data_IF_353867618416
#
_entry.id   IF_353867618416
#
_cell.length_a   1.000
_cell.length_b   1.000
_cell.length_c   1.000
_cell.angle_alpha   90.00
_cell.angle_beta   90.00
_cell.angle_gamma   90.00
#
_symmetry.space_group_name_H-M   'P 1'
#
loop_
_entity.id
_entity.type
_entity.pdbx_description
1 polymer ?
#
# COMPACT_ATOMS: atom_id res chain seq x y z
N UNK A 1 32.59 13.30 -4.30
CA UNK A 1 33.69 12.55 -4.65
C UNK A 1 32.99 10.99 -5.21
N UNK A 2 34.20 10.62 -6.53
CA UNK A 2 33.00 9.65 -7.09
C UNK A 2 33.39 8.16 -6.16
N UNK A 3 32.39 7.57 -7.05
CA UNK A 3 31.82 6.22 -6.15
C UNK A 3 30.98 5.01 -7.16
N UNK A 4 30.96 3.90 -6.61
CA UNK A 4 30.84 2.35 -7.65
C UNK A 4 29.31 2.82 -7.79
N UNK A 5 29.08 2.55 -8.72
CA UNK A 5 27.78 2.60 -9.31
C UNK A 5 27.22 1.19 -8.87
N UNK A 6 26.50 0.28 -8.00
CA UNK A 6 25.91 -0.67 -7.65
C UNK A 6 27.00 -1.62 -7.70
N UNK A 7 27.96 -1.82 -7.05
CA UNK A 7 29.07 -3.08 -6.35
C UNK A 7 27.88 -3.50 -4.88
N UNK A 8 27.72 -5.20 -5.51
CA UNK A 8 27.45 -6.29 -5.46
C UNK A 8 28.23 -6.91 -5.20
N UNK A 9 29.54 -7.46 -4.62
CA UNK A 9 30.24 -8.94 -5.00
C UNK A 9 29.13 -10.02 -4.98
N UNK A 10 28.67 -10.98 -5.46
CA UNK A 10 28.34 -12.11 -5.07
C UNK A 10 28.86 -12.98 -5.79
N UNK A 11 29.23 -13.71 -4.54
CA UNK A 11 29.83 -15.25 -5.05
C UNK A 11 28.53 -16.21 -5.22
N UNK A 12 28.99 -17.01 -5.91
CA UNK A 12 27.67 -17.60 -6.86
C UNK A 12 27.59 -19.34 -5.84
N UNK A 13 26.63 -19.39 -4.71
CA UNK A 13 26.08 -20.66 -4.35
C UNK A 13 24.86 -21.09 -5.20
N UNK A 14 24.69 -22.03 -5.39
CA UNK A 14 24.22 -22.55 -6.02
C UNK A 14 23.23 -23.62 -4.72
N UNK A 15 21.97 -23.35 -4.35
CA UNK A 15 21.41 -24.11 -4.00
C UNK A 15 19.70 -24.62 -4.61
N UNK A 16 19.65 -25.43 -5.03
CA UNK A 16 18.22 -26.14 -5.55
C UNK A 16 17.41 -26.77 -4.31
N UNK A 17 16.31 -26.09 -4.35
CA UNK A 17 15.07 -26.71 -3.60
C UNK A 17 13.44 -26.76 -4.10
N UNK A 18 13.46 -28.08 -4.08
CA UNK A 18 12.03 -28.46 -4.92
C UNK A 18 10.97 -28.15 -4.10
N UNK A 19 10.10 -27.44 -4.99
CA UNK A 19 8.82 -27.04 -4.58
C UNK A 19 8.04 -28.66 -4.63
N UNK A 20 7.31 -28.75 -3.27
CA UNK A 20 6.39 -29.61 -2.96
C UNK A 20 4.57 -28.70 -2.92
N UNK A 21 4.01 -28.81 -3.69
CA UNK A 21 2.13 -28.56 -3.57
C UNK A 21 1.73 -29.56 -2.54
N UNK A 22 1.16 -28.65 -1.57
CA UNK A 22 -0.06 -29.36 -0.73
C UNK A 22 -1.16 -29.01 -0.75
N UNK A 23 -2.48 -29.23 -1.61
CA UNK A 23 -3.43 -29.38 -1.38
C UNK A 23 -4.28 -29.47 0.21
N UNK A 24 -4.40 -28.50 0.74
CA UNK A 24 -4.84 -28.84 2.27
C UNK A 24 -6.46 -28.32 2.15
N UNK A 25 -7.67 -29.20 2.41
CA UNK A 25 -8.80 -29.17 2.30
C UNK A 25 -9.14 -28.26 3.56
N UNK A 26 -10.06 -27.09 3.31
CA UNK A 26 -10.84 -26.40 4.63
C UNK A 26 -11.53 -27.23 5.21
N UNK A 27 -11.66 -28.17 6.67
CA UNK A 27 -12.00 -28.45 7.53
C UNK A 27 -12.55 -26.63 8.52
N UNK A 28 -14.10 -26.73 8.29
CA UNK A 28 -14.41 -25.67 9.24
C UNK A 28 -14.29 -26.25 10.79
N UNK A 29 -13.60 -25.82 11.59
CA UNK A 29 -13.55 -25.92 13.08
C UNK A 29 -14.52 -24.65 13.68
N UNK A 30 -15.68 -25.14 14.21
CA UNK A 30 -16.32 -24.26 15.18
C UNK A 30 -15.49 -24.22 16.38
N UNK A 31 -14.52 -22.99 16.26
CA UNK A 31 -14.39 -22.53 17.59
C UNK A 31 -15.23 -21.52 18.42
N UNK A 32 -15.64 -22.12 19.64
CA UNK A 32 -16.27 -21.19 20.27
C UNK A 32 -15.54 -20.21 21.20
N UNK A 33 -15.81 -18.79 20.25
CA UNK A 33 -15.44 -17.49 20.82
C UNK A 33 -16.90 -17.11 21.59
N UNK A 34 -16.46 -16.53 22.96
CA UNK A 34 -17.52 -16.02 23.93
C UNK A 34 -17.37 -14.86 23.62
N UNK A 35 -18.01 -14.32 22.37
CA UNK A 35 -17.78 -13.34 21.63
C UNK A 35 -19.63 -12.66 22.20
N UNK A 36 -19.55 -11.69 22.93
CA UNK A 36 -21.05 -11.08 23.34
C UNK A 36 -21.72 -10.75 21.81
N UNK A 37 -22.83 -11.42 22.40
CA UNK A 37 -23.88 -11.88 21.24
C UNK A 37 -24.14 -10.18 20.23
N UNK A 38 -23.77 -10.43 18.95
CA UNK A 38 -24.04 -9.15 18.75
C UNK A 38 -25.32 -8.90 18.82
N UNK A 39 -25.12 -7.31 18.69
CA UNK A 39 -26.46 -6.86 18.85
C UNK A 39 -27.41 -6.99 17.53
N UNK A 40 -28.73 -7.42 18.08
CA UNK A 40 -29.90 -7.94 17.33
C UNK A 40 -31.27 -7.17 17.34
N UNK A 41 -32.03 -6.71 16.38
CA UNK A 41 -33.20 -6.56 16.30
C UNK A 41 -33.83 -7.16 15.77
N UNK A 42 -35.54 -7.71 15.89
CA UNK A 42 -36.07 -8.90 15.00
C UNK A 42 -37.50 -8.06 15.43
N UNK A 43 -38.32 -8.10 14.29
CA UNK A 43 -39.87 -8.50 14.64
C UNK A 43 -40.81 -9.61 15.29
N UNK A 44 -39.48 -10.94 15.33
CA UNK A 44 -40.33 -11.78 15.76
C UNK A 44 -39.53 -12.41 17.48
N UNK A 45 -39.73 -12.56 18.23
CA UNK A 45 -39.05 -13.55 19.16
C UNK A 45 -37.69 -14.31 18.85
N UNK A 46 -36.61 -14.18 19.51
CA UNK A 46 -35.78 -14.90 19.42
C UNK A 46 -35.29 -15.11 20.87
N UNK A 47 -34.51 -16.18 21.50
CA UNK A 47 -33.66 -16.63 22.50
C UNK A 47 -32.86 -15.33 23.38
N UNK A 48 -33.36 -15.33 24.33
CA UNK A 48 -32.74 -14.00 25.07
C UNK A 48 -32.81 -12.37 24.48
N UNK A 49 -33.95 -12.66 23.40
CA UNK A 49 -34.85 -11.36 23.29
C UNK A 49 -35.16 -10.60 24.26
N UNK A 50 -35.72 -9.07 24.64
CA UNK A 50 -36.47 -8.73 25.40
C UNK A 50 -37.01 -7.74 24.30
N UNK A 51 -38.78 -7.83 24.68
CA UNK A 51 -39.57 -7.07 23.81
C UNK A 51 -39.81 -5.77 24.32
N UNK A 52 -40.03 -4.58 23.34
CA UNK A 52 -40.37 -3.06 23.55
C UNK A 52 -41.29 -2.80 22.22
N UNK A 53 -41.82 -2.16 22.78
CA UNK A 53 -43.07 -1.01 22.06
C UNK A 53 -42.39 0.10 21.73
N UNK A 54 -42.79 0.27 20.57
CA UNK A 54 -42.75 1.39 20.01
C UNK A 54 -43.50 1.97 19.01
N UNK A 55 -44.07 3.41 18.45
CA UNK A 55 -44.85 3.58 17.69
C UNK A 55 -44.20 4.41 16.36
N UNK A 56 -44.87 3.38 15.20
CA UNK A 56 -44.63 4.03 14.07
C UNK A 56 -46.18 4.95 13.64
N UNK A 57 -45.71 5.96 12.85
CA UNK A 57 -46.91 6.48 12.16
C UNK A 57 -48.22 6.29 13.09
N UNK A 58 -48.08 6.70 14.36
CA UNK A 58 -49.05 6.50 15.20
C UNK A 58 -49.73 5.17 15.64
N UNK A 59 -49.16 3.88 15.17
CA UNK A 59 -49.38 2.48 15.31
C UNK A 59 -48.42 1.70 16.15
N UNK A 60 -48.87 1.19 17.06
CA UNK A 60 -47.70 -0.01 18.01
C UNK A 60 -47.09 -0.48 16.99
N UNK A 61 -45.99 -1.12 17.08
CA UNK A 61 -45.46 -1.79 16.62
C UNK A 61 -44.39 -2.22 17.63
N UNK A 62 -44.17 -4.12 17.91
CA UNK A 62 -42.83 -4.86 18.42
C UNK A 62 -41.57 -4.94 18.06
N UNK A 63 -41.05 -4.70 18.85
CA UNK A 63 -39.42 -5.64 18.44
C UNK A 63 -38.83 -5.85 20.01
N UNK A 64 -37.82 -6.70 19.30
CA UNK A 64 -37.29 -7.93 20.32
C UNK A 64 -36.13 -7.55 19.76
N UNK A 65 -35.19 -7.46 20.96
CA UNK A 65 -33.51 -6.94 21.16
C UNK A 65 -33.46 -8.07 22.38
N UNK A 66 -31.68 -7.91 22.01
CA UNK A 66 -30.92 -8.65 23.33
C UNK A 66 -30.01 -7.33 23.97
N UNK A 67 -30.29 -6.60 23.40
CA UNK A 67 -29.82 -4.92 24.11
C UNK A 67 -30.73 -4.16 24.48
N UNK A 68 -30.66 -3.20 25.06
CA UNK A 68 -31.67 -1.66 25.08
C UNK A 68 -31.38 -1.33 23.91
N UNK A 69 -32.39 -0.75 23.26
CA UNK A 69 -32.64 0.12 21.94
C UNK A 69 -32.18 1.38 22.30
N UNK A 70 -32.27 1.93 23.88
CA UNK A 70 -33.33 3.55 24.39
C UNK A 70 -31.59 4.17 24.79
N UNK A 71 -30.53 2.91 25.08
CA UNK A 71 -29.01 3.40 25.08
C UNK A 71 -28.41 3.77 23.63
N UNK A 72 -27.95 5.23 23.51
CA UNK A 72 -27.06 5.20 22.29
C UNK A 72 -25.75 5.08 22.68
N UNK A 73 -25.10 4.41 21.43
CA UNK A 73 -23.74 3.95 21.22
C UNK A 73 -23.05 4.58 20.01
N UNK A 74 -23.14 6.13 20.46
CA UNK A 74 -22.30 7.32 19.69
C UNK A 74 -20.76 7.38 19.83
N UNK A 75 -20.66 7.16 21.35
CA UNK A 75 -19.03 7.32 21.62
C UNK A 75 -18.20 6.50 21.21
N UNK A 76 -18.25 5.24 20.66
CA UNK A 76 -16.94 4.63 20.06
C UNK A 76 -17.14 4.92 18.27
N UNK A 77 -18.32 5.50 18.18
CA UNK A 77 -18.23 5.53 16.18
C UNK A 77 -17.35 7.06 16.42
N UNK A 78 -17.69 7.77 16.87
CA UNK A 78 -16.82 9.25 17.40
C UNK A 78 -15.82 9.15 17.54
N UNK A 79 -14.90 8.16 18.43
CA UNK A 79 -13.68 7.55 18.47
C UNK A 79 -12.77 7.29 17.47
N UNK A 80 -13.93 6.16 17.06
CA UNK A 80 -13.40 5.66 15.71
C UNK A 80 -12.80 5.98 14.55
N UNK A 81 -13.88 7.55 14.35
CA UNK A 81 -13.77 8.71 13.52
C UNK A 81 -12.83 9.60 13.76
N UNK A 82 -12.40 9.83 14.57
CA UNK A 82 -11.47 11.13 15.12
C UNK A 82 -9.97 10.26 15.20
N UNK A 83 -9.99 8.72 15.49
CA UNK A 83 -8.73 7.51 15.56
C UNK A 83 -8.56 7.99 13.85
N UNK A 84 -9.23 7.31 13.44
CA UNK A 84 -9.13 7.39 11.61
C UNK A 84 -9.00 8.24 11.26
N UNK A 85 -9.42 9.91 11.46
CA UNK A 85 -8.69 11.21 10.89
C UNK A 85 -7.07 11.69 11.47
N UNK A 86 -7.00 11.36 12.72
CA UNK A 86 -6.08 11.28 13.09
C UNK A 86 -4.91 10.22 13.13
N UNK A 87 -5.17 9.39 12.49
CA UNK A 87 -4.35 8.18 11.59
C UNK A 87 -3.62 8.36 10.35
N UNK A 88 -4.79 8.30 9.57
CA UNK A 88 -4.67 8.29 8.40
C UNK A 88 -4.66 9.68 7.49
N UNK A 89 -4.93 10.98 8.14
CA UNK A 89 -4.76 12.33 7.42
C UNK A 89 -2.95 12.62 7.17
N UNK A 90 -2.09 12.75 8.46
CA UNK A 90 -0.70 12.36 8.12
C UNK A 90 0.13 11.50 7.15
N UNK A 91 -0.51 10.27 7.16
CA UNK A 91 0.15 9.01 6.18
C UNK A 91 -0.40 9.29 4.91
N UNK A 92 -1.35 10.03 4.51
CA UNK A 92 -1.69 10.56 3.31
C UNK A 92 -0.98 11.69 2.88
N UNK A 93 -0.70 12.71 3.79
CA UNK A 93 0.10 13.58 3.47
C UNK A 93 1.45 13.08 3.27
N UNK A 94 2.16 13.06 3.96
CA UNK A 94 3.70 11.88 4.18
C UNK A 94 4.06 11.36 3.06
N UNK A 95 3.11 10.44 2.96
CA UNK A 95 3.05 8.94 1.78
C UNK A 95 2.94 9.67 0.24
N UNK A 96 2.23 10.55 0.15
CA UNK A 96 1.81 11.25 -1.20
C UNK A 96 2.81 12.28 -1.60
N UNK A 97 3.19 12.55 -0.44
CA UNK A 97 4.74 13.76 -0.84
C UNK A 97 5.82 13.02 -1.26
N UNK A 98 6.21 11.68 -0.24
CA UNK A 98 7.55 11.21 -0.17
C UNK A 98 7.07 10.13 -1.48
N UNK A 99 5.83 9.64 -2.44
CA UNK A 99 5.59 9.34 -3.41
C UNK A 99 5.83 9.91 -4.29
N UNK A 100 5.58 11.30 -4.36
CA UNK A 100 6.23 12.17 -5.55
C UNK A 100 7.28 12.58 -5.61
N UNK A 101 7.99 12.75 -4.40
CA UNK A 101 9.64 12.84 -4.64
C UNK A 101 10.65 11.58 -5.11
N UNK A 102 10.04 10.65 -5.13
CA UNK A 102 10.42 9.43 -5.29
C UNK A 102 10.45 9.19 -6.91
N UNK A 103 9.23 9.72 -7.69
CA UNK A 103 10.11 9.78 -9.33
C UNK A 103 11.20 10.84 -9.39
N UNK A 104 12.18 9.89 -9.90
CA UNK A 104 13.17 11.09 -10.04
C UNK A 104 13.12 11.27 -11.54
N UNK A 105 13.06 12.73 -12.07
CA UNK A 105 13.00 12.56 -13.33
C UNK A 105 14.88 13.08 -13.82
N UNK A 106 15.30 12.25 -14.68
CA UNK A 106 17.09 12.58 -14.52
C UNK A 106 16.73 13.66 -15.98
N UNK A 107 17.95 14.10 -15.88
CA UNK A 107 18.15 15.84 -16.21
C UNK A 107 19.64 15.64 -17.34
N UNK A 108 19.66 15.91 -17.99
CA UNK A 108 21.16 15.50 -18.79
C UNK A 108 21.94 16.63 -18.50
N UNK A 109 23.16 16.23 -18.41
CA UNK A 109 24.25 17.02 -17.67
C UNK A 109 24.55 18.21 -19.04
N UNK A 110 24.95 19.14 -18.88
CA UNK A 110 25.35 20.30 -19.63
C UNK A 110 26.98 21.05 -19.14
N UNK A 111 27.40 19.51 -18.16
CA UNK A 111 28.85 20.45 -18.18
C UNK A 111 29.68 20.59 -19.25
N UNK A 112 29.79 19.38 -19.90
CA UNK A 112 30.16 19.60 -21.57
C UNK A 112 30.11 20.41 -22.30
N UNK A 113 28.38 20.71 -22.42
CA UNK A 113 27.67 21.49 -23.38
C UNK A 113 28.68 22.38 -24.41
N UNK A 114 29.66 22.71 -24.03
CA UNK A 114 30.59 23.85 -25.20
C UNK A 114 32.26 23.73 -25.27
N UNK A 115 32.43 22.10 -24.62
CA UNK A 115 33.64 21.28 -24.29
C UNK A 115 33.68 20.92 -25.85
N UNK A 116 35.27 20.71 -26.06
CA UNK A 116 35.57 19.26 -26.57
C UNK A 116 35.80 17.64 -25.62
N UNK A 117 34.96 17.26 -26.13
CA UNK A 117 34.77 15.91 -25.22
C UNK A 117 35.44 14.56 -26.02
N UNK A 118 36.50 13.98 -25.32
CA UNK A 118 37.56 12.56 -25.68
C UNK A 118 36.86 11.39 -24.70
N UNK A 119 36.36 10.87 -25.93
CA UNK A 119 35.77 9.17 -25.47
C UNK A 119 37.31 8.62 -24.86
N UNK A 120 37.37 7.93 -23.85
CA UNK A 120 39.20 7.55 -23.67
C UNK A 120 38.30 5.88 -23.67
N UNK A 121 39.35 5.72 -24.63
CA UNK A 121 39.26 3.98 -24.58
C UNK A 121 40.76 3.25 -24.39
N UNK A 122 41.32 2.99 -23.46
CA UNK A 122 42.60 2.56 -23.25
C UNK A 122 42.26 1.19 -22.98
N UNK A 123 43.03 0.46 -24.43
CA UNK A 123 42.99 -1.13 -24.00
C UNK A 123 44.30 -1.41 -24.11
N UNK A 124 45.02 -1.56 -22.86
CA UNK A 124 46.07 -2.39 -22.56
C UNK A 124 46.19 -3.44 -22.27
N UNK A 125 44.83 -4.44 -23.11
CA UNK A 125 44.97 -6.27 -22.33
C UNK A 125 44.73 -6.21 -23.99
N UNK A 126 44.42 -5.54 -24.97
CA UNK A 126 44.48 -6.06 -26.32
C UNK A 126 42.75 -6.88 -26.59
N UNK A 127 41.81 -6.84 -26.13
CA UNK A 127 40.76 -7.36 -26.11
C UNK A 127 39.67 -6.34 -26.18
N UNK A 128 39.81 -5.33 -27.28
CA UNK A 128 39.01 -4.24 -27.52
C UNK A 128 39.07 -4.13 -29.52
N UNK A 129 38.24 -4.98 -29.57
CA UNK A 129 37.92 -5.40 -31.60
C UNK A 129 37.93 -4.50 -32.04
N UNK A 130 36.61 -3.90 -31.94
CA UNK A 130 35.74 -2.63 -32.44
C UNK A 130 35.31 -1.58 -31.55
N UNK A 131 36.99 -0.60 -31.37
CA UNK A 131 36.88 0.15 -30.66
C UNK A 131 35.95 1.41 -31.63
N UNK A 132 35.95 1.37 -32.79
CA UNK A 132 35.02 2.50 -33.21
C UNK A 132 33.49 2.19 -33.13
N UNK A 133 33.04 0.64 -33.17
CA UNK A 133 31.60 1.18 -32.59
C UNK A 133 31.32 1.28 -31.01
N UNK A 134 32.22 0.79 -30.07
CA UNK A 134 32.20 1.00 -29.00
C UNK A 134 32.31 2.12 -28.59
N UNK A 135 33.12 3.62 -29.21
CA UNK A 135 32.90 4.68 -29.46
C UNK A 135 31.64 4.97 -29.63
N UNK A 136 31.18 4.89 -30.99
CA UNK A 136 29.65 5.21 -31.29
C UNK A 136 28.54 5.42 -30.26
N UNK A 137 28.34 4.15 -29.13
CA UNK A 137 27.68 3.64 -28.21
C UNK A 137 27.83 4.69 -27.37
N UNK A 138 29.38 4.60 -27.37
CA UNK A 138 29.72 5.50 -25.78
C UNK A 138 29.34 7.45 -25.99
N UNK A 139 29.03 7.51 -27.55
CA UNK A 139 28.84 8.89 -27.78
C UNK A 139 27.34 9.23 -28.30
N UNK A 140 26.84 8.04 -28.60
CA UNK A 140 25.14 8.25 -28.60
C UNK A 140 24.68 8.28 -27.01
N UNK A 141 25.33 7.55 -25.94
CA UNK A 141 24.85 7.49 -24.35
C UNK A 141 25.26 9.36 -24.08
N UNK A 142 26.07 9.88 -24.36
CA UNK A 142 26.61 11.08 -24.24
C UNK A 142 25.65 12.04 -24.79
N UNK A 143 25.21 11.91 -25.97
CA UNK A 143 24.68 12.59 -26.38
C UNK A 143 23.20 12.80 -26.01
N UNK A 144 22.49 11.85 -25.71
CA UNK A 144 21.41 11.88 -24.35
C UNK A 144 21.55 12.03 -23.12
N UNK A 145 22.84 11.68 -22.10
CA UNK A 145 22.61 11.99 -20.90
C UNK A 145 23.64 13.16 -20.79
N UNK A 146 24.40 13.50 -21.52
CA UNK A 146 25.77 14.21 -21.02
C UNK A 146 27.24 13.88 -20.14
N UNK A 147 26.86 12.86 -20.21
CA UNK A 147 27.52 11.74 -19.23
C UNK A 147 28.93 11.44 -20.47
N UNK A 148 29.92 11.87 -19.79
CA UNK A 148 31.07 11.18 -20.87
C UNK A 148 31.81 9.64 -20.24
N UNK A 149 31.18 8.39 -21.01
CA UNK A 149 32.12 7.38 -20.75
C UNK A 149 33.20 7.33 -20.84
N UNK A 150 34.07 6.38 -19.71
CA UNK A 150 35.51 5.89 -20.34
C UNK A 150 35.58 4.57 -20.05
N UNK A 151 36.63 3.79 -20.83
CA UNK A 151 36.60 2.35 -20.47
C UNK A 151 38.22 2.36 -20.94
N UNK A 152 38.28 1.57 -19.77
CA UNK A 152 40.00 1.13 -19.85
C UNK A 152 40.00 -0.62 -19.31
N UNK A 153 41.31 -1.11 -20.37
CA UNK A 153 41.32 -2.51 -19.43
C UNK A 153 42.60 -2.76 -18.82
N UNK A 154 42.70 -3.56 -18.08
CA UNK A 154 44.22 -3.82 -17.02
C UNK A 154 43.99 -5.09 -16.89
N UNK A 155 45.45 -5.86 -16.87
CA UNK A 155 45.93 -7.01 -16.36
C UNK A 155 45.36 -7.06 -14.54
N UNK A 156 45.01 -7.81 -14.64
CA UNK A 156 44.86 -8.47 -12.95
C UNK A 156 45.87 -7.56 -12.06
N UNK A 157 46.92 -8.10 -12.53
CA UNK A 157 48.80 -7.76 -11.88
C UNK A 157 48.76 -6.69 -11.40
N UNK A 158 48.50 -5.34 -12.07
CA UNK A 158 48.42 -4.10 -12.65
C UNK A 158 47.77 -3.48 -11.18
N UNK A 159 46.66 -4.10 -10.37
CA UNK A 159 45.65 -3.50 -9.23
C UNK A 159 46.30 -4.33 -8.12
N UNK A 160 46.21 -5.78 -8.19
CA UNK A 160 45.99 -6.91 -7.04
C UNK A 160 47.48 -6.62 -5.83
N UNK A 161 48.39 -5.77 -6.22
CA UNK A 161 49.49 -5.82 -5.73
C UNK A 161 49.25 -5.04 -4.85
N UNK A 162 48.87 -3.66 -4.88
CA UNK A 162 48.50 -2.33 -4.64
C UNK A 162 47.83 -1.95 -4.01
N UNK A 163 46.44 -2.89 -4.61
CA UNK A 163 44.90 -2.20 -4.09
C UNK A 163 44.14 -3.64 -3.64
N UNK A 164 43.04 -3.50 -2.40
CA UNK A 164 42.37 -4.56 -1.80
C UNK A 164 41.49 -5.29 -2.66
N UNK A 165 41.05 -4.57 -3.93
CA UNK A 165 40.03 -4.58 -5.55
C UNK A 165 39.68 -3.71 -6.15
N UNK A 166 39.60 -4.35 -7.27
CA UNK A 166 39.52 -3.59 -8.56
C UNK A 166 38.73 -2.22 -8.45
N UNK A 167 37.78 -1.95 -7.37
CA UNK A 167 37.06 -1.25 -6.83
C UNK A 167 37.65 0.16 -6.11
N UNK A 168 38.76 0.14 -5.80
CA UNK A 168 39.76 0.47 -5.11
C UNK A 168 40.75 1.73 -6.01
N UNK A 169 41.49 0.45 -6.46
CA UNK A 169 42.14 0.87 -8.34
C UNK A 169 41.11 1.93 -8.84
N UNK A 170 39.70 1.42 -9.47
CA UNK A 170 39.24 1.85 -10.40
C UNK A 170 38.61 3.59 -9.91
N UNK A 171 38.78 3.50 -8.54
CA UNK A 171 38.30 4.73 -7.57
C UNK A 171 39.43 5.67 -7.85
N UNK A 172 40.72 5.62 -7.47
CA UNK A 172 42.14 6.01 -7.54
C UNK A 172 42.48 6.58 -9.21
N UNK A 173 41.63 6.02 -10.03
CA UNK A 173 42.27 6.15 -11.41
C UNK A 173 40.85 7.02 -12.01
N UNK A 174 39.89 7.15 -11.24
CA UNK A 174 38.54 7.94 -11.46
C UNK A 174 39.42 9.14 -10.95
N UNK A 175 40.14 9.52 -9.72
CA UNK A 175 40.28 10.71 -9.29
C UNK A 175 41.42 11.48 -10.09
N UNK A 176 42.24 10.63 -10.33
CA UNK A 176 43.96 10.90 -11.72
C UNK A 176 43.07 11.01 -12.46
N UNK A 177 42.15 10.65 -14.04
CA UNK A 177 42.16 11.34 -14.52
C UNK A 177 40.96 12.00 -15.36
N UNK A 178 39.81 12.18 -14.55
CA UNK A 178 38.49 12.25 -14.53
C UNK A 178 38.04 13.51 -12.85
N UNK A 179 38.82 14.26 -12.82
CA UNK A 179 38.75 15.20 -11.40
C UNK A 179 37.37 16.19 -11.91
N UNK A 180 37.31 16.26 -13.11
CA UNK A 180 35.57 16.80 -13.09
C UNK A 180 34.49 16.55 -12.44
N UNK A 181 34.89 14.72 -12.22
CA UNK A 181 33.32 13.95 -11.80
C UNK A 181 32.10 13.99 -12.54
N UNK A 182 32.64 14.35 -13.78
CA UNK A 182 31.17 13.98 -15.11
C UNK A 182 31.66 12.92 -15.95
N UNK A 183 32.42 11.98 -15.46
CA UNK A 183 32.62 10.88 -16.38
C UNK A 183 32.05 9.83 -15.79
N UNK A 184 31.82 8.88 -16.47
CA UNK A 184 31.16 7.48 -16.05
C UNK A 184 32.66 6.49 -16.46
N UNK A 185 33.76 5.89 -15.52
CA UNK A 185 35.19 4.92 -15.88
C UNK A 185 34.38 3.60 -15.55
N UNK A 186 34.80 2.93 -16.62
CA UNK A 186 34.62 1.48 -16.71
C UNK A 186 35.91 0.56 -17.08
N UNK A 187 36.15 -0.03 -16.06
CA UNK A 187 37.10 -0.96 -15.67
C UNK A 187 37.13 -2.06 -15.82
N UNK A 188 37.43 -2.95 -16.85
CA UNK A 188 37.71 -4.34 -17.38
C UNK A 188 38.96 -4.74 -16.75
N UNK A 189 39.16 -5.95 -15.80
CA UNK A 189 39.99 -6.54 -15.81
C UNK A 189 40.45 -8.08 -15.90
N UNK A 190 41.56 -8.43 -16.46
CA UNK A 190 41.86 -10.29 -16.31
C UNK A 190 43.10 -9.99 -16.44
N UNK A 191 42.95 -12.05 -16.00
CA UNK A 191 44.21 -12.23 -15.48
C UNK A 191 45.05 -12.43 -17.28
N UNK A 192 46.30 -11.61 -17.54
CA UNK A 192 46.93 -12.35 -18.66
C UNK A 192 47.77 -13.58 -18.82
N UNK A 193 46.68 -14.40 -19.21
CA UNK A 193 46.95 -16.18 -19.27
C UNK A 193 46.40 -16.08 -21.06
N UNK A 194 47.16 -17.08 -21.40
CA UNK A 194 47.10 -17.82 -22.81
C UNK A 194 46.01 -18.52 -22.65
N UNK A 195 45.34 -19.31 -21.78
CA UNK A 195 43.59 -19.49 -21.92
C UNK A 195 42.58 -18.45 -21.40
N UNK A 196 42.77 -17.24 -20.61
CA UNK A 196 42.17 -16.04 -21.21
C UNK A 196 41.36 -15.56 -20.24
N UNK A 197 40.43 -16.27 -19.71
CA UNK A 197 39.08 -15.82 -19.47
C UNK A 197 38.45 -15.95 -17.97
N UNK A 198 39.48 -16.69 -16.92
CA UNK A 198 38.65 -17.39 -15.95
C UNK A 198 38.40 -16.39 -14.82
N UNK A 199 39.38 -15.42 -14.79
CA UNK A 199 39.48 -14.51 -13.46
C UNK A 199 39.56 -12.67 -13.93
N UNK A 200 38.14 -12.28 -14.43
CA UNK A 200 37.86 -11.24 -14.84
C UNK A 200 37.27 -10.50 -14.18
N UNK A 201 37.34 -9.23 -13.69
CA UNK A 201 36.66 -7.80 -13.05
C UNK A 201 36.25 -7.19 -14.19
N UNK A 202 34.97 -6.98 -13.33
CA UNK A 202 34.55 -5.37 -14.17
C UNK A 202 34.03 -4.70 -13.25
N UNK A 203 34.45 -3.11 -13.35
CA UNK A 203 34.03 -2.11 -12.09
C UNK A 203 33.44 -1.03 -12.72
N UNK A 204 32.92 -0.09 -12.34
CA UNK A 204 32.50 1.21 -12.67
C UNK A 204 32.11 2.29 -11.45
N UNK A 205 32.95 3.12 -11.76
CA UNK A 205 33.13 4.33 -11.57
C UNK A 205 32.45 5.41 -11.73
N UNK A 206 31.49 6.27 -10.77
CA UNK A 206 30.69 7.41 -11.59
C UNK A 206 31.14 8.88 -10.68
N UNK A 207 31.56 9.75 -11.48
CA UNK A 207 31.66 11.42 -10.38
C UNK A 207 30.04 11.58 -9.69
N UNK A 208 29.83 12.25 -9.24
CA UNK A 208 28.80 12.96 -8.51
C UNK A 208 28.00 13.82 -9.58
N UNK A 209 28.66 14.53 -10.16
CA UNK A 209 27.83 15.39 -11.15
C UNK A 209 26.95 13.94 -12.17
N UNK A 210 27.17 13.01 -12.00
CA UNK A 210 26.74 12.05 -12.93
C UNK A 210 24.96 11.54 -12.40
N UNK A 211 25.17 11.79 -10.62
CA UNK A 211 24.03 11.27 -10.33
C UNK A 211 22.43 11.69 -10.64
N UNK A 212 22.17 12.62 -11.18
CA UNK A 212 21.21 12.90 -11.80
C UNK A 212 20.49 11.93 -12.77
N UNK A 213 21.28 11.69 -13.60
CA UNK A 213 21.46 10.02 -14.53
C UNK A 213 21.48 8.88 -14.32
N UNK A 214 22.82 8.28 -13.47
CA UNK A 214 23.11 7.24 -13.13
C UNK A 214 22.64 7.60 -11.57
N UNK A 215 21.43 6.74 -11.83
CA UNK A 215 21.08 6.51 -9.99
C UNK A 215 21.43 4.82 -9.70
N UNK A 216 21.85 4.65 -8.82
CA UNK A 216 22.38 3.49 -7.50
C UNK A 216 21.69 2.24 -8.29
N UNK A 217 20.18 2.17 -8.43
CA UNK A 217 19.78 1.28 -9.06
C UNK A 217 19.57 1.46 -10.84
N UNK A 218 20.39 2.41 -11.30
CA UNK A 218 20.32 2.20 -12.63
C UNK A 218 21.82 1.87 -12.98
N UNK A 219 22.86 2.37 -12.32
CA UNK A 219 23.96 1.51 -11.94
C UNK A 219 23.85 0.12 -12.07
N UNK A 220 23.39 -0.62 -11.29
CA UNK A 220 23.59 -1.75 -10.65
C UNK A 220 22.16 -2.31 -11.91
N UNK A 221 21.62 -1.88 -12.95
CA UNK A 221 20.90 -2.79 -13.34
C UNK A 221 21.69 -2.61 -15.06
N UNK A 222 22.89 -1.74 -14.94
CA UNK A 222 23.28 -1.83 -16.14
C UNK A 222 24.83 -2.51 -15.91
N UNK A 223 25.51 -2.25 -14.88
CA UNK A 223 26.39 -3.69 -14.36
C UNK A 223 25.39 -4.92 -14.44
N UNK A 224 23.90 -5.29 -14.16
CA UNK A 224 23.63 -6.81 -14.10
C UNK A 224 23.85 -6.93 -15.42
N UNK A 225 23.07 -6.39 -16.46
CA UNK A 225 23.52 -6.58 -17.94
C UNK A 225 24.59 -6.86 -18.65
N UNK A 226 25.55 -6.03 -18.06
CA UNK A 226 27.07 -6.07 -18.82
C UNK A 226 27.51 -7.32 -18.38
N UNK A 227 27.41 -7.59 -17.10
CA UNK A 227 27.68 -8.98 -16.58
C UNK A 227 27.17 -10.59 -16.47
N UNK A 228 26.34 -10.30 -16.99
CA UNK A 228 25.29 -11.41 -18.21
C UNK A 228 26.06 -11.64 -19.88
N UNK A 229 26.15 -10.03 -20.13
CA UNK A 229 27.00 -9.94 -21.77
C UNK A 229 28.54 -10.69 -21.36
N UNK A 230 29.12 -10.13 -20.64
CA UNK A 230 30.31 -10.65 -20.49
C UNK A 230 30.61 -12.24 -20.01
N UNK A 231 29.71 -12.52 -19.39
CA UNK A 231 29.60 -14.43 -19.32
C UNK A 231 29.33 -15.27 -20.82
N UNK A 232 28.74 -14.30 -21.54
CA UNK A 232 28.09 -15.08 -23.10
C UNK A 232 29.54 -14.69 -23.91
N UNK A 233 30.61 -15.14 -23.82
CA UNK A 233 31.93 -15.02 -24.77
C UNK A 233 31.79 -15.85 -25.75
N UNK A 234 31.05 -16.71 -26.53
CA UNK A 234 30.82 -16.88 -27.65
C UNK A 234 29.92 -16.56 -28.60
N UNK A 235 29.24 -14.82 -27.93
CA UNK A 235 28.17 -14.62 -28.69
C UNK A 235 29.10 -12.71 -28.14
N UNK A 236 29.90 -12.27 -27.35
CA UNK A 236 30.49 -11.17 -27.22
C UNK A 236 31.64 -10.91 -26.77
N UNK A 237 32.27 -10.11 -27.59
CA UNK A 237 33.61 -9.92 -27.33
C UNK A 237 33.05 -8.51 -26.38
N UNK A 238 34.82 -8.25 -25.56
CA UNK A 238 34.50 -7.44 -24.36
C UNK A 238 34.35 -6.18 -25.07
N UNK A 239 34.12 -5.42 -25.81
CA UNK A 239 34.07 -4.06 -26.63
C UNK A 239 32.44 -4.27 -26.91
N UNK A 240 31.94 -5.28 -27.53
CA UNK A 240 30.81 -5.91 -27.77
C UNK A 240 29.64 -5.58 -27.07
N UNK A 241 30.25 -6.66 -25.66
CA UNK A 241 29.23 -6.47 -24.27
C UNK A 241 29.01 -5.11 -23.96
N UNK A 242 30.03 -4.73 -23.93
CA UNK A 242 29.78 -2.95 -23.41
C UNK A 242 28.68 -1.96 -24.18
N UNK A 243 29.49 -1.96 -25.78
CA UNK A 243 28.49 -1.32 -26.98
C UNK A 243 26.86 -1.49 -26.94
N UNK A 244 26.90 -2.95 -26.89
CA UNK A 244 25.39 -3.63 -26.65
C UNK A 244 24.75 -3.25 -25.13
N UNK A 245 25.32 -2.88 -24.15
CA UNK A 245 24.96 -2.45 -22.92
C UNK A 245 24.60 -1.02 -22.91
N UNK A 246 25.62 -0.02 -23.20
CA UNK A 246 25.36 1.26 -23.71
C UNK A 246 24.29 0.99 -24.81
N UNK A 247 23.63 1.00 -25.87
CA UNK A 247 22.83 0.63 -26.87
C UNK A 247 21.34 0.49 -26.44
N UNK A 248 21.56 -0.58 -25.35
CA UNK A 248 20.61 -0.79 -24.74
C UNK A 248 20.06 0.15 -23.72
N UNK A 249 21.01 0.72 -22.99
CA UNK A 249 20.77 1.30 -21.78
C UNK A 249 20.73 2.87 -21.65
N UNK A 250 21.29 3.50 -23.15
CA UNK A 250 20.84 4.88 -23.25
C UNK A 250 19.28 5.53 -23.43
N UNK A 251 18.44 4.66 -24.54
CA UNK A 251 16.95 4.97 -24.58
C UNK A 251 16.42 5.02 -23.17
N UNK A 252 16.95 4.72 -22.26
CA UNK A 252 16.53 3.67 -20.79
C UNK A 252 16.62 5.09 -19.60
N UNK A 253 18.10 5.15 -19.87
CA UNK A 253 18.65 6.53 -18.77
C UNK A 253 17.60 7.84 -18.75
N UNK A 254 17.19 8.09 -19.40
CA UNK A 254 16.49 9.35 -19.30
C UNK A 254 15.25 9.49 -19.15
N UNK A 255 14.59 8.09 -18.84
CA UNK A 255 13.20 8.07 -18.43
C UNK A 255 13.40 8.06 -16.99
N UNK A 256 11.72 8.24 -16.36
CA UNK A 256 11.33 8.26 -15.55
C UNK A 256 11.63 6.91 -14.51
N UNK A 257 12.13 6.71 -13.29
CA UNK A 257 12.43 5.52 -12.88
C UNK A 257 11.16 5.64 -11.85
N UNK A 258 10.46 4.49 -11.77
CA UNK A 258 9.14 4.23 -11.27
C UNK A 258 9.22 2.71 -10.12
N UNK A 259 10.36 2.22 -10.07
CA UNK A 259 10.50 1.10 -9.33
C UNK A 259 10.63 1.47 -7.49
N UNK A 260 10.47 2.42 -7.73
CA UNK A 260 10.75 3.11 -6.48
C UNK A 260 9.28 3.59 -5.61
N UNK A 261 8.27 4.64 -7.06
CA UNK A 261 7.78 5.11 -6.56
C UNK A 261 6.43 3.56 -6.62
N UNK A 262 6.48 2.55 -7.37
CA UNK A 262 5.75 1.37 -7.10
C UNK A 262 5.14 0.92 -5.74
N UNK A 263 6.38 0.84 -4.88
CA UNK A 263 6.83 0.09 -3.48
C UNK A 263 5.78 1.11 -2.84
N UNK A 264 5.41 2.71 -3.13
CA UNK A 264 5.01 4.05 -2.61
C UNK A 264 3.76 3.53 -2.95
N UNK A 265 2.92 3.73 -4.30
CA UNK A 265 1.65 3.11 -4.59
C UNK A 265 1.14 2.48 -3.54
N UNK A 266 2.04 0.97 -4.06
CA UNK A 266 1.54 -0.53 -3.59
C UNK A 266 0.81 0.45 -1.67
N UNK A 267 1.93 0.92 -0.92
CA UNK A 267 1.55 1.11 0.35
C UNK A 267 0.50 2.21 0.31
N UNK A 268 0.46 3.19 -0.60
CA UNK A 268 -0.72 4.34 -0.72
C UNK A 268 -2.26 3.80 -1.03
N UNK A 269 -2.32 2.45 -1.97
CA UNK A 269 -3.06 1.94 -2.56
C UNK A 269 -4.03 1.22 -0.98
N UNK A 270 -3.48 0.40 -0.28
CA UNK A 270 -3.78 -0.59 0.87
C UNK A 270 -4.10 0.61 1.63
N UNK A 271 -3.29 1.81 2.13
CA UNK A 271 -4.18 3.20 2.98
C UNK A 271 -5.26 3.50 2.21
N UNK A 272 -5.66 3.80 1.49
CA UNK A 272 -6.61 4.01 0.39
C UNK A 272 -7.71 3.24 0.16
N UNK A 273 -7.55 1.93 0.55
CA UNK A 273 -8.23 0.75 0.33
C UNK A 273 -8.80 0.85 2.20
N UNK A 274 -7.91 0.94 2.65
CA UNK A 274 -8.44 1.11 4.59
C UNK A 274 -9.03 2.28 5.12
N UNK A 275 -8.93 3.12 4.29
CA UNK A 275 -9.88 4.44 4.11
C UNK A 275 -11.08 4.33 3.90
N UNK A 276 -11.46 3.86 2.71
CA UNK A 276 -12.34 3.79 2.10
C UNK A 276 -13.21 2.46 2.65
N UNK A 277 -12.48 1.85 3.33
CA UNK A 277 -13.67 0.90 4.43
C UNK A 277 -13.75 1.32 5.63
N UNK A 278 -13.16 1.82 6.43
CA UNK A 278 -12.96 3.56 6.93
C UNK A 278 -14.10 3.82 6.95
N UNK A 279 -14.70 4.73 5.86
CA UNK A 279 -15.62 5.34 5.66
C UNK A 279 -16.91 4.79 5.10
N UNK A 280 -16.66 3.93 4.78
CA UNK A 280 -17.99 2.60 4.55
C UNK A 280 -18.74 2.57 5.86
N UNK A 281 -17.90 1.85 6.77
CA UNK A 281 -17.93 1.41 8.19
C UNK A 281 -18.86 2.16 9.31
N UNK A 282 -18.43 3.78 8.72
CA UNK A 282 -18.76 5.17 9.67
C UNK A 282 -19.95 5.00 9.07
N UNK A 283 -20.26 5.40 7.79
CA UNK A 283 -21.56 5.74 7.06
C UNK A 283 -22.69 4.49 7.07
N UNK A 284 -22.35 2.97 7.60
CA UNK A 284 -22.48 2.38 8.00
C UNK A 284 -22.97 2.07 9.16
N UNK A 285 -22.65 2.72 9.88
CA UNK A 285 -22.51 2.91 11.39
C UNK A 285 -23.60 4.08 12.02
N UNK A 286 -23.49 4.94 11.17
CA UNK A 286 -24.59 6.43 10.94
C UNK A 286 -25.81 5.83 10.62
N UNK A 287 -26.03 5.36 9.36
CA UNK A 287 -27.35 4.58 9.33
C UNK A 287 -28.01 3.81 10.21
N UNK A 288 -26.91 3.18 11.17
CA UNK A 288 -27.86 1.94 12.08
C UNK A 288 -28.08 3.15 13.14
N UNK A 289 -27.54 3.86 13.49
CA UNK A 289 -27.50 4.88 14.75
C UNK A 289 -28.78 5.89 14.43
N UNK A 290 -29.23 6.16 13.09
CA UNK A 290 -30.30 6.97 12.70
C UNK A 290 -32.10 6.23 12.66
N UNK A 291 -31.73 4.60 12.23
CA UNK A 291 -32.81 3.44 12.69
C UNK A 291 -33.00 3.18 13.77
N UNK A 292 -31.62 3.35 14.66
CA UNK A 292 -32.04 3.03 16.49
C UNK A 292 -32.37 4.57 16.97
N UNK A 293 -32.70 5.65 16.21
CA UNK A 293 -32.88 6.56 17.09
C UNK A 293 -34.50 6.46 16.76
N UNK A 294 -35.24 5.68 16.03
CA UNK A 294 -36.51 5.33 16.04
C UNK A 294 -37.32 4.48 17.04
N UNK A 295 -36.41 3.96 18.24
CA UNK A 295 -36.86 3.30 19.51
C UNK A 295 -36.23 3.97 20.74
N UNK A 296 -36.04 5.14 20.36
CA UNK A 296 -35.42 6.28 21.35
C UNK A 296 -36.70 6.14 22.52
N UNK A 297 -37.49 6.36 22.20
CA UNK A 297 -39.24 6.34 22.78
C UNK A 297 -39.78 4.68 23.33
N UNK A 298 -39.03 4.00 22.88
CA UNK A 298 -39.77 2.37 22.63
C UNK A 298 -39.51 1.97 24.20
N UNK A 299 -40.67 1.58 24.88
CA UNK A 299 -40.82 1.18 26.27
C UNK A 299 -40.64 -0.35 26.31
N UNK A 300 -39.61 -1.04 27.40
CA UNK A 300 -39.80 -2.22 27.77
C UNK A 300 -40.99 -2.97 28.00
N UNK A 301 -41.25 -4.11 27.43
CA UNK A 301 -42.36 -4.94 27.69
C UNK A 301 -41.96 -5.91 28.10
N UNK A 302 -42.09 -6.76 29.64
CA UNK A 302 -41.81 -8.04 30.14
C UNK A 302 -42.90 -8.99 29.42
N UNK A 303 -42.30 -9.52 28.89
CA UNK A 303 -43.29 -10.87 28.31
C UNK A 303 -44.48 -11.15 29.03
N UNK A 304 -44.13 -11.42 30.40
CA UNK A 304 -44.83 -12.11 31.37
C UNK A 304 -46.07 -10.53 31.88
N UNK A 305 -45.99 -9.60 31.41
CA UNK A 305 -46.93 -8.49 31.84
C UNK A 305 -48.13 -8.47 30.53
N UNK A 306 -48.74 -8.59 30.63
CA UNK A 306 -49.94 -8.77 29.48
C UNK A 306 -50.71 -7.54 30.14
N UNK A 307 -50.63 -6.15 29.89
CA UNK A 307 -51.72 -5.00 30.20
C UNK A 307 -52.62 -5.02 29.34
N UNK A 308 -54.02 -5.29 30.51
CA UNK A 308 -55.51 -5.46 30.15
C UNK A 308 -56.01 -4.26 29.97
N UNK A 309 -56.61 -3.94 29.04
CA UNK A 309 -58.13 -2.88 29.33
C UNK A 309 -59.24 -3.58 29.24
N UNK A 310 -60.43 -2.51 29.60
CA UNK A 310 -61.84 -3.37 28.66
C UNK A 310 -62.01 -1.98 28.29
N UNK A 311 -62.78 -2.61 27.13
CA UNK A 311 -63.58 -1.82 25.85
C UNK A 311 -64.65 -0.80 26.89
N UNK A 312 -64.84 0.23 26.74
CA UNK A 312 -65.68 1.38 27.00
C UNK A 312 -67.19 0.85 25.90
N UNK A 313 -67.65 0.13 25.29
CA UNK A 313 -68.55 -0.30 24.38
C UNK A 313 -68.88 -1.63 24.62
N UNK A 314 -68.52 -2.76 24.78
CA UNK A 314 -68.58 -3.95 25.14
C UNK A 314 -68.25 -4.62 26.40
N UNK A 315 -67.30 -3.30 27.11
CA UNK A 315 -67.13 -4.31 28.49
C UNK A 315 -65.71 -5.52 27.99
N UNK A 316 -65.23 -6.22 26.88
CA UNK A 316 -64.48 -7.00 26.47
C UNK A 316 -63.21 -6.31 26.57
N UNK A 317 -62.45 -7.38 27.14
CA UNK A 317 -60.85 -7.04 27.35
C UNK A 317 -59.96 -7.08 26.07
N UNK A 318 -59.34 -6.18 26.28
CA UNK A 318 -58.72 -6.01 25.02
C UNK A 318 -56.74 -5.66 25.76
N UNK A 319 -55.65 -5.92 24.81
CA UNK A 319 -54.49 -6.23 25.31
C UNK A 319 -54.47 -4.11 25.02
N UNK A 320 -53.87 -3.95 25.85
CA UNK A 320 -53.30 -1.97 25.43
C UNK A 320 -51.82 -2.35 25.02
N UNK A 321 -51.96 -1.17 23.97
CA UNK A 321 -50.39 -1.24 23.05
C UNK A 321 -50.48 -2.29 21.92
N UNK A 322 -51.60 -3.29 21.88
CA UNK A 322 -51.32 -4.52 20.85
C UNK A 322 -52.79 -4.31 19.84
N UNK A 323 -53.56 -3.88 20.73
CA UNK A 323 -55.28 -3.45 19.97
C UNK A 323 -55.33 -2.01 19.77
N UNK A 324 -55.83 -1.55 18.47
CA UNK A 324 -56.37 -0.83 18.27
C UNK A 324 -57.76 -0.80 17.54
N UNK A 325 -58.31 -1.92 17.73
CA UNK A 325 -59.56 -1.92 18.10
C UNK A 325 -59.94 -3.37 18.83
N UNK A 326 -61.27 -3.09 19.41
CA UNK A 326 -61.42 -4.12 20.61
C UNK A 326 -61.88 -5.14 19.42
N UNK A 327 -61.16 -6.36 20.16
CA UNK A 327 -61.46 -7.79 19.31
C UNK A 327 -62.70 -8.59 19.56
N UNK A 328 -63.42 -7.72 20.54
CA UNK A 328 -64.73 -8.53 20.50
C UNK A 328 -66.14 -7.84 19.75
N UNK A 329 -66.04 -6.45 19.78
CA UNK A 329 -67.01 -5.37 19.13
C UNK A 329 -66.46 -4.47 18.17
N UNK A 330 -64.99 -4.23 17.66
CA UNK A 330 -64.60 -4.20 16.56
C UNK A 330 -64.49 -2.06 16.56
N UNK A 331 -64.86 -1.72 17.80
CA UNK A 331 -64.81 -0.25 18.12
C UNK A 331 -63.26 -0.11 18.12
N UNK A 332 -63.10 1.24 17.94
CA UNK A 332 -62.12 1.82 17.51
C UNK A 332 -61.43 2.02 19.39
N UNK A 333 -60.24 1.90 19.66
CA UNK A 333 -59.97 1.75 21.30
C UNK A 333 -59.21 3.17 21.45
N UNK A 334 -59.47 4.37 22.21
CA UNK A 334 -58.86 5.53 22.53
C UNK A 334 -57.48 5.27 22.08
N UNK A 335 -56.66 6.47 22.19
CA UNK A 335 -55.40 6.31 21.66
C UNK A 335 -54.30 6.35 23.36
N UNK A 336 -53.62 5.15 23.33
CA UNK A 336 -52.97 4.35 24.66
C UNK A 336 -51.64 5.01 24.64
N UNK A 337 -51.78 6.50 25.21
CA UNK A 337 -50.48 6.99 25.47
C UNK A 337 -50.19 6.60 26.72
N UNK A 338 -50.49 5.81 27.49
CA UNK A 338 -50.05 5.45 29.23
C UNK A 338 -50.77 3.99 29.21
N UNK A 339 -49.46 3.09 29.79
CA UNK A 339 -49.85 1.77 30.66
C UNK A 339 -49.64 1.86 32.27
N UNK A 340 -50.55 1.23 32.89
CA UNK A 340 -50.10 1.12 33.98
C UNK A 340 -49.52 -0.39 34.40
N UNK A 341 -48.52 -0.25 35.15
CA UNK A 341 -47.64 -1.56 35.53
C UNK A 341 -48.78 -2.45 36.36
N UNK A 342 -48.20 -3.86 37.15
CA UNK A 342 -49.14 -4.46 37.87
C UNK A 342 -49.14 -3.61 39.10
N UNK A 343 -47.85 -2.87 39.63
CA UNK A 343 -47.81 -2.25 40.85
C UNK A 343 -48.43 -0.89 40.84
N UNK A 344 -49.20 -0.58 39.87
CA UNK A 344 -50.53 0.31 39.94
C UNK A 344 -49.71 1.83 39.45
N UNK A 345 -48.12 1.65 39.02
CA UNK A 345 -47.89 3.08 37.85
C UNK A 345 -47.94 2.98 36.97
N UNK A 346 -48.41 4.91 36.58
CA UNK A 346 -48.94 4.84 35.13
C UNK A 346 -47.56 5.17 34.59
N UNK A 347 -47.14 4.19 33.51
CA UNK A 347 -46.20 4.23 32.50
C UNK A 347 -46.29 5.12 31.41
N UNK A 348 -45.71 6.01 30.94
CA UNK A 348 -46.42 6.76 29.68
C UNK A 348 -45.57 6.16 28.54
N UNK A 349 -46.26 5.93 27.70
CA UNK A 349 -45.67 5.17 26.55
C UNK A 349 -45.14 6.06 25.22
N UNK A 350 -45.77 7.03 25.66
CA UNK A 350 -44.92 8.60 24.33
C UNK A 350 -44.77 9.64 25.49
N UNK A 351 -43.50 10.35 24.45
CA UNK A 351 -43.65 11.97 25.10
C UNK A 351 -44.56 12.39 23.33
N UNK A 352 -45.60 12.34 23.43
CA UNK A 352 -46.07 13.38 22.13
C UNK A 352 -45.36 14.78 22.40
N UNK A 353 -44.63 14.99 21.69
CA UNK A 353 -44.78 16.11 21.05
C UNK A 353 -45.60 17.36 21.36
N UNK A 354 -45.20 18.10 22.34
CA UNK A 354 -46.50 19.17 22.24
C UNK A 354 -46.93 19.76 21.00
N UNK A 355 -48.07 19.75 20.90
CA UNK A 355 -48.79 20.48 19.04
C UNK A 355 -48.29 21.86 19.22
N UNK A 356 -47.59 22.44 18.48
CA UNK A 356 -47.31 24.02 18.02
C UNK A 356 -48.82 24.54 18.47
N UNK A 357 -49.15 25.46 19.31
CA UNK A 357 -50.19 25.95 18.61
C UNK A 357 -50.37 26.89 17.70
N UNK A 358 -51.00 26.53 16.80
CA UNK A 358 -51.65 27.39 15.64
C UNK A 358 -51.92 28.73 16.13
#
# INVERSE_FOLDING_TARGET
MPHSSGGSSHSGGSHSGSSSSSSSSSRSSSGGSSGGSASRISSTPFRGSRRFLYYKDSKPNFIYTNYDVRKKSYDHIIIWAIFFVMLLGPFLGIGGFMAAQSVNFPKKITYFKNKDVEFVVEDNLGVVKDEENLKRAMKDFYKETGIVPAVITVSNDTWNKNYKNLEAYAYDVSLDLFPDEAHWLIIYSTAVKEDGFDDWFCETIQGDRTDPVITEARGKEFNDVLYKRLLQRDQYSVDGALAATFDDFTPKMMRPSLKKAAQFYAFAIMFFGSAIGGVLSLVSAIHKTKEQGKYKHAVPCDLNAVYQGSCNYCGGVYIIGMHTECPHCGAALPPQNYVQDPQGNVIQIFNTKPSKPV
#
